data_IF_722956282967
#
_entry.id   IF_722956282967
#
_cell.length_a   1.000
_cell.length_b   1.000
_cell.length_c   1.000
_cell.angle_alpha   90.00
_cell.angle_beta   90.00
_cell.angle_gamma   90.00
#
_symmetry.space_group_name_H-M   'P 1'
#
loop_
_entity.id
_entity.type
_entity.pdbx_description
1 polymer ?
#
# COMPACT_ATOMS: atom_id res chain seq x y z
N UNK A 1 2.49 16.04 15.85
CA UNK A 1 2.43 15.07 15.52
C UNK A 1 2.71 15.46 13.89
N UNK A 2 3.48 14.64 13.57
CA UNK A 2 3.62 14.69 12.00
C UNK A 2 2.67 14.95 11.44
N UNK A 3 2.63 15.60 10.44
CA UNK A 3 0.99 15.24 9.36
C UNK A 3 1.60 13.99 7.77
N UNK A 4 0.87 13.80 7.63
CA UNK A 4 0.71 13.02 5.99
C UNK A 4 1.91 13.82 5.16
N UNK A 5 1.71 14.53 4.71
CA UNK A 5 2.51 15.47 4.26
C UNK A 5 3.80 15.56 4.71
N UNK A 6 4.16 15.21 5.28
CA UNK A 6 5.64 15.56 6.00
C UNK A 6 6.22 14.30 6.30
N UNK A 7 5.81 13.41 6.30
CA UNK A 7 5.65 11.48 6.27
C UNK A 7 6.24 11.43 4.58
N UNK A 8 5.43 11.74 3.78
CA UNK A 8 5.28 11.94 2.35
C UNK A 8 6.72 12.52 1.78
N UNK A 9 6.72 13.94 2.41
CA UNK A 9 8.00 14.56 1.74
C UNK A 9 9.88 14.25 2.40
N UNK A 10 9.12 13.41 3.35
CA UNK A 10 10.86 12.90 3.99
C UNK A 10 10.75 11.67 3.40
N UNK A 11 9.95 10.75 2.49
CA UNK A 11 10.38 9.48 2.11
C UNK A 11 10.72 10.08 0.52
N UNK A 12 10.05 11.11 0.13
CA UNK A 12 10.39 11.84 -1.36
C UNK A 12 12.01 12.24 -1.30
N UNK A 13 12.19 12.96 -0.07
CA UNK A 13 13.51 13.42 0.44
C UNK A 13 14.79 12.45 0.27
N UNK A 14 14.42 11.09 0.94
CA UNK A 14 15.14 10.00 0.98
C UNK A 14 15.54 9.01 -0.35
N UNK A 15 14.26 9.32 -0.67
CA UNK A 15 14.13 8.54 -2.52
C UNK A 15 14.75 9.14 -3.26
N UNK A 16 15.24 10.30 -3.62
CA UNK A 16 15.94 11.38 -3.78
C UNK A 16 17.44 11.38 -3.80
N UNK A 17 17.57 10.97 -2.53
CA UNK A 17 19.05 10.68 -1.95
C UNK A 17 19.97 9.52 -2.41
N UNK A 18 18.64 8.34 -2.34
CA UNK A 18 19.24 7.18 -2.82
C UNK A 18 19.64 7.06 -4.58
N UNK A 19 18.81 8.00 -5.41
CA UNK A 19 18.70 7.73 -6.93
C UNK A 19 20.33 8.23 -7.21
N UNK A 20 21.07 8.94 -6.32
CA UNK A 20 22.07 9.58 -6.44
C UNK A 20 23.34 8.46 -6.21
N UNK A 21 22.78 7.57 -5.70
CA UNK A 21 23.77 6.78 -4.50
C UNK A 21 24.36 5.57 -5.80
N UNK A 22 25.22 4.86 -5.66
CA UNK A 22 26.07 4.17 -6.62
C UNK A 22 25.56 2.90 -6.57
N UNK A 23 24.84 1.74 -7.47
CA UNK A 23 24.25 0.70 -7.67
C UNK A 23 24.23 -0.27 -6.19
N UNK A 24 25.83 -0.57 -5.88
CA UNK A 24 25.50 -1.24 -4.54
C UNK A 24 24.91 -0.42 -3.30
N UNK A 25 25.40 0.52 -3.59
CA UNK A 25 24.27 1.45 -2.24
C UNK A 25 22.96 1.24 -2.26
N UNK A 26 22.54 1.76 -3.32
CA UNK A 26 21.34 1.77 -3.59
C UNK A 26 20.57 0.56 -3.41
N UNK A 27 20.93 -0.29 -3.96
CA UNK A 27 20.69 -1.85 -3.83
C UNK A 27 20.34 -2.59 -2.00
N UNK A 28 21.21 -1.87 -1.53
CA UNK A 28 21.13 -2.17 0.15
C UNK A 28 19.83 -1.39 1.08
N UNK A 29 19.74 -0.07 0.57
CA UNK A 29 19.00 0.91 0.87
C UNK A 29 17.53 0.22 0.63
N UNK A 30 17.38 0.01 -0.96
CA UNK A 30 15.89 -0.67 -1.29
C UNK A 30 15.73 -1.54 -0.40
N UNK A 31 16.68 -3.21 -0.55
CA UNK A 31 16.99 -4.29 0.47
C UNK A 31 16.31 -3.77 1.89
N UNK A 32 16.77 -3.18 2.50
CA UNK A 32 16.44 -2.45 3.62
C UNK A 32 14.90 -2.43 4.20
N UNK A 33 14.20 -0.89 2.86
CA UNK A 33 13.18 -0.74 2.37
C UNK A 33 12.10 -1.68 2.76
N UNK A 34 12.74 -2.91 1.57
CA UNK A 34 11.67 -3.84 1.72
C UNK A 34 11.06 -4.87 2.37
N UNK A 35 12.77 -4.98 3.25
CA UNK A 35 13.00 -6.11 4.50
C UNK A 35 11.78 -5.43 5.47
N UNK A 36 11.97 -4.31 5.86
CA UNK A 36 10.69 -3.43 6.71
C UNK A 36 9.03 -3.41 5.95
N UNK A 37 8.73 -2.96 5.03
CA UNK A 37 7.81 -3.13 4.44
C UNK A 37 6.96 -4.54 4.46
N UNK A 38 7.61 -5.67 4.39
CA UNK A 38 7.44 -7.43 4.80
C UNK A 38 7.07 -7.40 6.02
N UNK A 39 7.69 -6.89 6.52
CA UNK A 39 7.18 -6.92 8.63
C UNK A 39 6.68 -6.34 8.69
N UNK A 40 6.23 -4.92 7.97
CA UNK A 40 5.19 -4.49 8.68
C UNK A 40 3.82 -4.94 7.85
N UNK A 41 3.50 -5.66 6.72
CA UNK A 41 2.61 -6.26 5.82
C UNK A 41 2.43 -7.44 7.31
N UNK A 42 3.35 -8.23 7.40
CA UNK A 42 3.16 -9.35 8.21
C UNK A 42 2.21 -8.93 9.50
N UNK A 43 2.66 -7.92 10.34
CA UNK A 43 2.01 -7.33 11.34
C UNK A 43 0.72 -7.00 10.84
N UNK A 44 0.50 -6.12 10.04
CA UNK A 44 -0.90 -5.96 9.57
C UNK A 44 -1.95 -6.89 9.21
N UNK A 45 -1.38 -7.90 8.43
CA UNK A 45 -1.77 -9.17 8.56
C UNK A 45 -2.34 -9.55 9.78
N UNK A 46 -1.30 -9.86 10.97
CA UNK A 46 -2.06 -10.20 11.79
C UNK A 46 -2.63 -9.57 12.64
N UNK A 47 -2.80 -8.19 12.76
CA UNK A 47 -3.40 -7.43 13.24
C UNK A 47 -5.47 -7.37 12.74
N UNK A 48 -5.16 -6.83 11.30
CA UNK A 48 -6.64 -7.47 10.58
C UNK A 48 -6.84 -9.19 10.95
N UNK A 49 -6.49 -9.89 11.07
CA UNK A 49 -7.29 -11.22 11.00
C UNK A 49 -7.11 -11.28 12.59
N UNK A 50 -7.17 -10.82 13.63
CA UNK A 50 -7.07 -10.31 15.21
C UNK A 50 -8.54 -9.82 15.07
N UNK A 51 -8.40 -8.69 14.66
CA UNK A 51 -9.71 -7.85 14.69
C UNK A 51 -10.81 -8.35 13.72
N UNK A 52 -10.55 -8.82 13.05
CA UNK A 52 -11.77 -9.38 11.99
C UNK A 52 -12.10 -10.83 12.68
N UNK A 53 -11.87 -11.28 13.40
CA UNK A 53 -12.59 -12.02 14.77
C UNK A 53 -13.62 -11.32 15.83
N UNK A 54 -13.27 -10.34 16.07
CA UNK A 54 -13.56 -9.34 16.99
C UNK A 54 -15.03 -8.47 16.42
N UNK A 55 -14.68 -7.97 15.09
CA UNK A 55 -15.51 -6.64 14.59
C UNK A 55 -15.19 -6.97 12.79
N UNK A 56 -15.99 -7.03 12.28
CA UNK A 56 -15.53 -6.74 11.17
C UNK A 56 -16.58 -5.52 10.20
N UNK A 57 -17.06 -4.61 11.26
CA UNK A 57 -17.33 -3.69 11.11
C UNK A 57 -16.58 -2.59 11.22
N UNK A 58 -15.61 -2.62 12.68
CA UNK A 58 -14.65 -1.64 13.05
C UNK A 58 -13.95 -2.08 11.23
N UNK A 59 -13.42 -3.12 11.18
CA UNK A 59 -11.96 -2.75 9.37
C UNK A 59 -13.09 -2.47 8.52
N UNK A 60 -14.69 -1.98 8.51
CA UNK A 60 -14.57 -1.58 7.23
C UNK A 60 -14.94 0.04 7.17
N UNK A 61 -15.05 0.58 8.70
CA UNK A 61 -15.33 1.47 9.26
C UNK A 61 -13.45 2.10 8.79
N UNK A 62 -12.45 1.47 9.41
CA UNK A 62 -10.75 1.86 9.32
C UNK A 62 -10.64 2.10 8.40
N UNK A 63 -11.27 1.49 7.30
CA UNK A 63 -10.78 1.29 5.38
C UNK A 63 -11.60 2.40 5.19
N UNK A 64 -12.43 3.50 5.74
CA UNK A 64 -13.02 4.40 5.12
C UNK A 64 -11.77 5.55 5.06
N UNK A 65 -10.80 5.72 5.96
CA UNK A 65 -9.75 6.18 5.94
C UNK A 65 -8.56 6.13 4.36
N UNK A 66 -8.51 7.48 3.89
CA UNK A 66 -7.74 7.45 2.44
C UNK A 66 -6.28 6.97 2.58
N UNK A 67 -5.50 7.26 4.01
CA UNK A 67 -4.19 6.42 4.09
C UNK A 67 -4.35 5.15 4.37
N UNK A 68 -5.31 4.49 5.43
CA UNK A 68 -5.39 3.34 5.48
C UNK A 68 -5.78 2.82 4.43
N UNK A 69 -6.42 2.88 3.81
CA UNK A 69 -6.62 2.32 2.76
C UNK A 69 -5.54 1.99 1.73
N UNK A 70 -4.89 3.43 1.16
CA UNK A 70 -3.75 3.31 0.47
C UNK A 70 -2.83 2.23 0.87
N UNK A 71 -2.10 2.50 2.62
CA UNK A 71 -1.19 1.81 2.92
C UNK A 71 -1.45 0.27 2.86
N UNK A 72 -3.20 -0.41 3.06
CA UNK A 72 -3.30 -1.63 2.53
C UNK A 72 -3.61 -2.01 1.44
N UNK A 73 -3.90 -1.20 0.54
CA UNK A 73 -4.12 -1.40 -0.94
C UNK A 73 -2.81 -1.66 -1.04
N UNK A 74 -1.22 -0.64 -1.03
CA UNK A 74 -0.03 -0.98 -1.36
C UNK A 74 0.36 -2.34 -0.82
N UNK A 75 0.26 -2.82 0.24
CA UNK A 75 0.49 -4.05 1.04
C UNK A 75 -0.07 -5.14 0.26
N UNK A 76 -0.93 -4.94 -0.61
CA UNK A 76 -2.09 -5.93 -1.40
C UNK A 76 -3.04 -6.81 -0.42
N UNK A 77 -3.35 -6.22 1.36
CA UNK A 77 -4.08 -6.58 2.34
C UNK A 77 -5.67 -6.40 1.92
N UNK A 78 -5.84 -5.41 0.83
CA UNK A 78 -7.28 -5.25 0.41
C UNK A 78 -7.22 -5.47 -1.09
N UNK A 79 -8.24 -5.69 -1.31
CA UNK A 79 -8.65 -5.45 -2.97
C UNK A 79 -8.95 -4.63 -3.68
N UNK A 80 -8.10 -4.29 -4.76
CA UNK A 80 -8.52 -2.98 -5.40
C UNK A 80 -9.48 -2.89 -6.26
N UNK A 81 -10.53 -1.49 -6.17
CA UNK A 81 -11.82 -1.14 -6.74
C UNK A 81 -12.17 -2.11 -8.06
N UNK A 82 -12.78 -3.46 -8.02
CA UNK A 82 -13.31 -3.78 -9.45
C UNK A 82 -14.58 -2.97 -10.09
N UNK A 83 -14.18 -2.56 -11.23
CA UNK A 83 -14.83 -1.48 -11.98
C UNK A 83 -16.22 -2.38 -12.21
N UNK A 84 -17.53 -1.76 -12.33
CA UNK A 84 -18.69 -2.32 -12.41
C UNK A 84 -19.29 -3.38 -14.04
N UNK A 85 -19.88 -4.33 -13.22
CA UNK A 85 -19.53 -5.78 -14.13
C UNK A 85 -19.53 -5.22 -15.76
N UNK A 86 -20.42 -4.16 -16.35
CA UNK A 86 -20.49 -2.99 -17.37
C UNK A 86 -19.74 -3.24 -17.86
N UNK A 87 -18.65 -2.01 -17.13
CA UNK A 87 -17.85 -1.65 -17.52
C UNK A 87 -16.20 -2.51 -17.78
N UNK A 88 -16.38 -3.72 -17.17
CA UNK A 88 -15.36 -4.37 -17.37
C UNK A 88 -15.52 -5.18 -18.53
N UNK A 89 -17.26 -5.41 -19.23
CA UNK A 89 -17.35 -6.42 -20.27
C UNK A 89 -16.75 -5.24 -21.70
N UNK A 90 -17.69 -3.91 -21.17
CA UNK A 90 -17.05 -2.82 -22.27
C UNK A 90 -15.05 -2.63 -22.91
N UNK A 91 -14.70 -2.78 -21.09
CA UNK A 91 -12.85 -2.45 -21.35
C UNK A 91 -12.45 -3.96 -22.21
N UNK A 92 -13.12 -4.95 -22.06
CA UNK A 92 -12.92 -6.26 -22.95
C UNK A 92 -13.43 -6.86 -24.33
N UNK A 93 -14.11 -5.99 -24.68
CA UNK A 93 -14.27 -6.17 -25.99
C UNK A 93 -13.88 -4.99 -27.07
N UNK A 94 -14.15 -3.65 -26.18
CA UNK A 94 -12.53 -2.42 -27.10
C UNK A 94 -11.65 -2.77 -27.38
N UNK A 95 -10.62 -4.14 -26.69
CA UNK A 95 -9.45 -4.84 -26.66
C UNK A 95 -9.06 -5.47 -28.14
N UNK A 96 -10.50 -5.62 -28.49
CA UNK A 96 -10.26 -6.74 -29.54
C UNK A 96 -10.63 -5.91 -31.01
N UNK A 97 -10.88 -4.44 -30.99
CA UNK A 97 -11.17 -3.87 -31.69
C UNK A 97 -9.71 -2.84 -32.75
#
# INVERSE_FOLDING_TARGET
>A
MISLEELVEEISRFEAIISEWEESQRCVAIGLKRAIEDLHKEALTRLIKSVKQESVSALRNAVQDEVVYGVLLYHELVKSPTLPLRQRTWMHTDKYR
#
